data_IF_135221921532
#
_entry.id   IF_135221921532
#
_cell.length_a   1.000
_cell.length_b   1.000
_cell.length_c   1.000
_cell.angle_alpha   90.00
_cell.angle_beta   90.00
_cell.angle_gamma   90.00
#
_symmetry.space_group_name_H-M   'P 1'
#
loop_
_entity.id
_entity.type
_entity.pdbx_description
1 polymer ?
#
# COMPACT_ATOMS: atom_id res chain seq x y z
N UNK A 1 72.44 0.59 55.87
CA UNK A 1 71.19 -0.74 55.84
C UNK A 1 70.53 -0.05 55.49
N UNK A 2 69.71 0.62 54.47
CA UNK A 2 68.34 0.93 54.15
C UNK A 2 67.76 -0.24 53.18
N UNK A 3 66.67 -1.17 53.77
CA UNK A 3 65.55 -1.94 52.82
C UNK A 3 64.62 -1.43 53.00
N UNK A 4 64.24 -0.82 51.00
CA UNK A 4 63.39 -0.72 50.55
C UNK A 4 62.40 -1.72 50.50
N UNK A 5 61.26 -1.83 51.04
CA UNK A 5 60.03 -3.06 50.82
C UNK A 5 59.07 -2.35 49.66
N UNK A 6 59.03 -2.56 48.35
CA UNK A 6 58.49 -2.05 47.51
C UNK A 6 56.93 -2.75 47.75
N UNK A 7 55.92 -2.80 47.91
CA UNK A 7 54.14 -2.70 47.94
C UNK A 7 54.02 -2.65 46.01
N UNK A 8 53.51 -3.84 45.71
CA UNK A 8 52.91 -4.10 44.65
C UNK A 8 51.25 -4.46 44.77
N UNK A 9 50.78 -3.07 44.44
CA UNK A 9 49.23 -3.28 44.31
C UNK A 9 49.09 -3.83 43.00
N UNK A 10 48.30 -4.63 43.22
CA UNK A 10 47.77 -5.60 41.87
C UNK A 10 46.50 -4.60 41.65
N UNK A 11 45.97 -4.20 40.88
CA UNK A 11 44.71 -3.46 40.70
C UNK A 11 44.39 -4.52 39.33
N UNK A 12 43.32 -5.30 40.33
CA UNK A 12 42.28 -5.81 39.21
C UNK A 12 41.33 -4.91 38.42
N UNK A 13 41.49 -4.10 37.44
CA UNK A 13 40.44 -4.01 36.19
C UNK A 13 39.69 -4.85 35.72
N UNK A 14 38.20 -5.42 36.62
CA UNK A 14 37.42 -5.45 36.16
C UNK A 14 36.73 -4.91 35.05
N UNK A 15 37.35 -5.40 34.01
CA UNK A 15 36.08 -4.50 33.19
C UNK A 15 34.88 -5.37 32.91
N UNK A 16 33.79 -4.46 33.67
CA UNK A 16 31.81 -4.55 33.31
C UNK A 16 32.36 -4.24 31.83
N UNK A 17 31.95 -5.24 30.97
CA UNK A 17 31.51 -5.50 29.67
C UNK A 17 29.74 -4.79 29.98
N UNK A 18 29.54 -3.38 30.04
CA UNK A 18 27.92 -3.26 30.11
C UNK A 18 28.05 -3.67 28.47
N UNK A 19 27.14 -4.72 28.02
CA UNK A 19 26.45 -4.72 26.98
C UNK A 19 25.05 -3.86 27.28
N UNK A 20 24.96 -2.71 26.87
CA UNK A 20 23.64 -1.99 26.45
C UNK A 20 22.97 -2.87 25.55
N UNK A 21 22.25 -3.82 26.08
CA UNK A 21 21.30 -4.33 25.54
C UNK A 21 20.38 -3.09 25.36
N UNK A 22 20.13 -2.86 23.84
CA UNK A 22 18.98 -1.46 23.32
C UNK A 22 17.72 -2.11 24.25
N UNK A 23 17.15 -2.36 24.56
CA UNK A 23 16.14 -2.02 25.27
C UNK A 23 15.46 -1.55 24.30
N UNK A 24 13.91 -2.43 23.56
CA UNK A 24 13.02 -1.95 22.67
C UNK A 24 11.93 -0.77 23.48
N UNK A 25 12.21 0.02 22.82
CA UNK A 25 11.18 1.03 23.94
C UNK A 25 9.83 1.27 22.68
N UNK A 26 9.55 0.59 21.83
CA UNK A 26 8.58 0.47 21.21
C UNK A 26 7.04 0.66 21.89
N UNK A 27 6.98 -0.52 22.87
CA UNK A 27 5.69 -0.30 23.77
C UNK A 27 5.56 0.81 24.47
N UNK A 28 6.76 1.93 24.74
CA UNK A 28 6.29 3.38 25.59
C UNK A 28 5.90 4.30 24.39
N UNK A 29 6.21 3.74 22.64
CA UNK A 29 6.53 4.76 22.06
C UNK A 29 5.07 4.77 21.35
N UNK A 30 4.69 3.46 21.52
CA UNK A 30 2.85 3.15 21.32
C UNK A 30 2.11 4.05 22.10
N UNK A 31 2.42 4.49 23.21
CA UNK A 31 1.17 4.96 24.15
C UNK A 31 0.42 6.31 23.26
N UNK A 32 1.02 6.77 22.81
CA UNK A 32 0.44 7.92 21.41
C UNK A 32 -0.52 7.51 20.53
N UNK A 33 -0.31 6.41 20.23
CA UNK A 33 -1.46 5.63 19.72
C UNK A 33 -2.51 5.36 20.07
N UNK A 34 -2.42 4.77 21.58
CA UNK A 34 -3.33 4.12 22.52
C UNK A 34 -4.41 5.25 23.05
N UNK A 35 -3.27 6.61 23.26
CA UNK A 35 -4.40 8.01 23.49
C UNK A 35 -4.99 8.49 22.14
N UNK A 36 -4.45 8.53 20.81
CA UNK A 36 -5.28 8.86 20.15
C UNK A 36 -6.77 8.50 19.83
N UNK A 37 -6.58 6.80 19.96
CA UNK A 37 -7.69 6.02 19.68
C UNK A 37 -8.53 5.86 20.77
N UNK A 38 -8.29 6.68 22.16
CA UNK A 38 -9.13 6.42 23.16
C UNK A 38 -10.27 7.78 22.85
N UNK A 39 -9.83 8.62 22.06
CA UNK A 39 -10.68 9.78 21.70
C UNK A 39 -11.58 9.37 20.49
N UNK A 40 -11.66 7.64 19.72
CA UNK A 40 -12.72 8.23 18.62
C UNK A 40 -14.04 7.76 18.69
N UNK A 41 -14.66 8.07 18.41
CA UNK A 41 -16.05 7.58 18.65
C UNK A 41 -16.66 6.83 17.41
N UNK A 42 -17.22 6.06 17.63
CA UNK A 42 -17.44 4.63 16.59
C UNK A 42 -19.11 5.06 16.53
N UNK A 43 -19.91 4.76 15.67
CA UNK A 43 -21.15 4.45 15.70
C UNK A 43 -21.73 3.80 14.32
N UNK A 44 -23.17 3.89 13.90
CA UNK A 44 -23.90 2.85 13.02
C UNK A 44 -25.09 4.06 13.09
N UNK A 45 -25.46 4.49 11.59
CA UNK A 45 -26.82 5.01 11.36
C UNK A 45 -27.95 3.72 11.07
N UNK A 46 -28.87 4.27 10.97
CA UNK A 46 -29.95 2.74 10.94
C UNK A 46 -29.75 1.94 9.12
N UNK A 47 -29.17 2.56 8.69
CA UNK A 47 -29.09 2.07 7.17
C UNK A 47 -27.99 1.73 6.81
N UNK A 48 -26.71 1.33 7.81
CA UNK A 48 -25.75 0.43 7.98
C UNK A 48 -24.61 1.38 7.79
N UNK A 49 -24.73 2.71 7.76
CA UNK A 49 -23.40 3.67 7.28
C UNK A 49 -22.60 3.83 8.89
N UNK A 50 -21.32 3.11 8.85
CA UNK A 50 -20.32 3.09 9.60
C UNK A 50 -19.08 4.43 9.83
N UNK A 51 -19.92 5.33 10.77
CA UNK A 51 -19.20 6.96 11.48
C UNK A 51 -17.78 6.62 12.24
N UNK A 52 -16.82 6.99 11.95
CA UNK A 52 -16.07 7.23 13.17
C UNK A 52 -15.37 9.06 13.11
N UNK A 53 -15.24 9.52 14.51
CA UNK A 53 -14.96 10.72 14.54
C UNK A 53 -13.95 10.78 15.38
N UNK A 54 -12.91 11.44 14.82
CA UNK A 54 -11.70 12.11 16.00
C UNK A 54 -11.33 13.04 16.06
N UNK A 55 -12.02 13.52 17.29
CA UNK A 55 -11.93 15.12 17.36
C UNK A 55 -10.48 15.65 17.87
N UNK A 56 -9.77 16.84 16.67
CA UNK A 56 -8.37 17.26 17.21
C UNK A 56 -9.01 18.96 17.59
N UNK A 57 -9.23 19.22 18.53
CA UNK A 57 -9.31 20.98 18.94
C UNK A 57 -8.56 22.08 18.42
N UNK A 58 -7.23 21.58 18.60
CA UNK A 58 -5.88 22.10 18.08
C UNK A 58 -5.77 22.45 16.57
N UNK A 59 -6.55 21.29 15.86
CA UNK A 59 -6.64 21.88 14.03
C UNK A 59 -7.43 22.80 13.68
N UNK A 60 -7.26 23.63 12.36
CA UNK A 60 -8.57 24.55 12.27
C UNK A 60 -9.15 23.82 10.87
N UNK A 61 -8.47 22.76 10.54
CA UNK A 61 -9.35 21.84 9.23
C UNK A 61 -9.83 20.37 9.57
N UNK A 62 -10.31 19.77 9.06
CA UNK A 62 -11.32 18.84 9.23
C UNK A 62 -11.22 18.27 7.94
N UNK A 63 -10.71 16.70 7.68
CA UNK A 63 -10.52 15.67 6.62
C UNK A 63 -11.90 14.78 6.74
N UNK A 64 -12.58 14.56 5.69
CA UNK A 64 -14.01 14.08 5.57
C UNK A 64 -12.98 12.16 4.69
N UNK A 65 -13.02 11.36 5.23
CA UNK A 65 -12.82 10.31 4.02
C UNK A 65 -13.74 9.19 4.32
N UNK A 66 -14.34 8.53 3.30
CA UNK A 66 -15.41 8.01 2.97
C UNK A 66 -14.61 6.54 1.94
N UNK A 67 -14.37 5.35 2.71
CA UNK A 67 -13.77 4.01 2.04
C UNK A 67 -15.24 3.29 1.80
N UNK A 68 -15.14 2.69 0.63
CA UNK A 68 -16.40 1.87 0.20
C UNK A 68 -15.48 0.50 0.12
N UNK A 69 -16.14 -0.96 0.28
CA UNK A 69 -15.61 -1.73 0.60
C UNK A 69 -15.97 -2.72 -1.07
N UNK A 70 -15.53 -1.51 -1.82
CA UNK A 70 -15.54 -1.80 -3.48
C UNK A 70 -14.20 -1.46 -3.73
N UNK A 71 -13.52 -2.32 -4.44
CA UNK A 71 -12.58 -2.22 -5.82
C UNK A 71 -12.04 -3.22 -6.90
N UNK A 72 -11.56 -3.22 -7.30
CA UNK A 72 -11.09 -3.96 -8.51
C UNK A 72 -11.58 -5.36 -8.56
N UNK A 73 -11.49 -6.06 -7.97
CA UNK A 73 -11.81 -7.60 -7.20
C UNK A 73 -13.43 -7.48 -7.42
N UNK A 74 -14.00 -6.70 -6.88
CA UNK A 74 -15.68 -6.80 -7.19
C UNK A 74 -16.43 -6.44 -8.64
N UNK A 75 -15.31 -6.39 -9.50
CA UNK A 75 -15.51 -6.69 -11.35
C UNK A 75 -16.00 -7.47 -11.99
N UNK A 76 -17.62 -7.74 -12.33
CA UNK A 76 -17.86 -8.53 -13.55
C UNK A 76 -17.07 -9.03 -14.36
N UNK A 77 -17.09 -10.55 -14.88
CA UNK A 77 -16.54 -9.95 -16.37
C UNK A 77 -16.72 -8.96 -17.51
N UNK A 78 -16.35 -8.35 -18.03
CA UNK A 78 -16.17 -7.26 -19.06
C UNK A 78 -16.84 -5.84 -18.40
N UNK A 79 -16.58 -5.91 -17.15
CA UNK A 79 -16.43 -4.60 -16.31
C UNK A 79 -15.05 -4.44 -15.64
N UNK A 80 -13.73 -4.67 -16.59
CA UNK A 80 -12.51 -4.53 -15.90
C UNK A 80 -12.17 -2.64 -16.13
N UNK A 81 -11.90 -2.30 -14.85
CA UNK A 81 -11.91 -1.03 -14.53
C UNK A 81 -12.90 -0.21 -14.43
N UNK A 82 -13.95 -0.62 -14.58
CA UNK A 82 -15.23 0.16 -13.45
C UNK A 82 -15.25 0.68 -12.09
N UNK A 83 -14.44 0.14 -11.60
CA UNK A 83 -14.49 0.92 -10.02
C UNK A 83 -13.53 1.99 -10.18
N UNK A 84 -12.32 2.21 -10.81
CA UNK A 84 -11.62 3.52 -11.07
C UNK A 84 -12.29 4.22 -12.10
N UNK A 85 -13.04 3.85 -13.29
CA UNK A 85 -13.94 4.84 -13.91
C UNK A 85 -14.80 5.39 -13.33
N UNK A 86 -15.42 4.53 -12.54
CA UNK A 86 -16.40 5.14 -11.70
C UNK A 86 -15.99 6.35 -10.91
N UNK A 87 -14.89 5.85 -9.73
CA UNK A 87 -14.17 7.03 -9.05
C UNK A 87 -13.91 8.74 -9.91
N UNK A 88 -13.16 8.41 -11.18
CA UNK A 88 -13.57 9.41 -11.87
C UNK A 88 -14.93 10.33 -11.82
N UNK A 89 -15.61 9.16 -12.48
CA UNK A 89 -17.14 9.84 -12.66
C UNK A 89 -17.72 10.85 -11.18
N UNK A 90 -17.70 10.24 -10.76
CA UNK A 90 -17.87 11.33 -9.33
C UNK A 90 -17.24 12.11 -8.64
N UNK A 91 -16.11 12.53 -9.25
CA UNK A 91 -16.02 14.27 -9.31
C UNK A 91 -16.71 15.20 -10.60
N UNK A 92 -17.57 14.25 -11.75
CA UNK A 92 -17.93 14.97 -12.78
C UNK A 92 -19.50 15.52 -12.79
N UNK A 93 -19.98 15.53 -11.52
CA UNK A 93 -21.53 15.96 -10.96
C UNK A 93 -22.05 14.91 -10.08
N UNK A 94 -22.86 15.59 -9.47
CA UNK A 94 -24.15 14.86 -9.05
C UNK A 94 -25.40 16.22 -9.62
N UNK A 95 -26.85 15.37 -8.68
CA UNK A 95 -27.98 15.97 -8.75
C UNK A 95 -28.02 17.48 -8.51
N UNK A 96 -27.64 17.92 -7.14
CA UNK A 96 -27.27 19.24 -6.95
C UNK A 96 -26.55 20.01 -6.78
N UNK A 97 -24.55 19.30 -7.74
CA UNK A 97 -23.91 19.72 -8.12
C UNK A 97 -23.24 19.37 -9.36
N UNK A 98 -24.28 20.01 -10.29
CA UNK A 98 -23.36 19.31 -12.03
C UNK A 98 -21.91 20.11 -12.54
N UNK A 99 -21.90 18.99 -13.30
CA UNK A 99 -20.42 19.30 -14.07
C UNK A 99 -19.50 19.88 -12.94
N UNK A 100 -18.83 20.73 -13.16
CA UNK A 100 -17.28 20.68 -12.12
C UNK A 100 -17.40 21.56 -10.73
N UNK A 101 -19.10 21.75 -10.75
CA UNK A 101 -19.73 22.45 -9.76
C UNK A 101 -18.77 22.39 -8.14
N UNK A 102 -18.84 20.58 -7.67
CA UNK A 102 -17.68 20.00 -7.02
C UNK A 102 -16.80 20.33 -6.62
N UNK A 103 -16.10 20.64 -7.76
CA UNK A 103 -14.53 21.16 -7.77
C UNK A 103 -14.39 22.36 -7.73
N UNK A 104 -15.39 23.28 -8.36
CA UNK A 104 -15.45 24.42 -8.03
C UNK A 104 -15.37 25.13 -6.82
N UNK A 105 -16.67 24.68 -5.97
CA UNK A 105 -16.88 24.86 -4.99
C UNK A 105 -15.99 24.75 -3.26
N UNK A 106 -15.34 23.67 -3.61
CA UNK A 106 -14.17 22.87 -2.96
C UNK A 106 -12.37 23.82 -3.29
N UNK A 107 -12.35 24.05 -4.36
CA UNK A 107 -11.11 25.18 -4.52
C UNK A 107 -11.32 26.56 -4.27
N UNK A 108 -12.64 27.07 -4.30
CA UNK A 108 -12.99 28.45 -3.42
C UNK A 108 -12.78 28.58 -2.19
N UNK A 109 -13.02 27.29 -1.46
CA UNK A 109 -12.54 27.13 -0.06
C UNK A 109 -11.45 26.70 0.55
N UNK A 110 -10.50 26.40 -0.31
CA UNK A 110 -8.97 26.25 -0.08
C UNK A 110 -9.36 24.31 0.22
N UNK A 111 -10.52 23.92 -0.06
CA UNK A 111 -9.98 22.88 0.55
C UNK A 111 -9.26 21.74 -0.66
N UNK A 112 -8.90 20.78 -0.11
CA UNK A 112 -7.47 19.80 -0.99
C UNK A 112 -8.62 18.28 -0.95
N UNK A 113 -8.95 17.86 -2.04
CA UNK A 113 -9.39 16.22 -2.25
C UNK A 113 -8.98 15.14 -3.29
N UNK A 114 -9.05 14.38 -3.07
CA UNK A 114 -8.86 13.44 -3.96
C UNK A 114 -9.41 11.70 -3.45
N UNK A 115 -9.25 10.87 -4.64
CA UNK A 115 -9.51 9.44 -4.48
C UNK A 115 -8.53 8.48 -4.26
N UNK A 116 -8.68 7.22 -4.20
CA UNK A 116 -7.64 6.12 -4.95
C UNK A 116 -8.76 4.84 -5.11
N UNK A 117 -8.97 4.06 -5.99
CA UNK A 117 -9.10 2.89 -6.00
C UNK A 117 -8.01 1.75 -6.21
N UNK A 118 -7.96 0.76 -5.48
CA UNK A 118 -7.37 -0.61 -5.22
C UNK A 118 -8.30 -1.67 -5.65
N UNK A 119 -7.14 -2.83 -5.26
CA UNK A 119 -8.05 -3.86 -5.21
C UNK A 119 -9.40 -4.40 -4.89
N UNK A 120 -9.05 -4.58 -3.20
CA UNK A 120 -10.29 -4.29 -2.62
C UNK A 120 -11.05 -3.34 -1.86
N UNK A 121 -10.86 -1.92 -2.18
CA UNK A 121 -11.88 -0.69 -1.72
C UNK A 121 -11.31 -0.03 -2.64
N UNK A 122 -12.12 1.12 -2.54
CA UNK A 122 -12.13 2.74 -3.44
C UNK A 122 -12.23 3.66 -1.75
N UNK A 123 -11.23 4.67 -1.59
CA UNK A 123 -11.39 5.53 -1.12
C UNK A 123 -11.57 7.26 -1.31
N UNK A 124 -12.35 8.22 -0.75
CA UNK A 124 -12.72 9.51 -0.97
C UNK A 124 -11.99 10.32 -0.22
N UNK A 125 -11.63 11.09 -0.36
CA UNK A 125 -11.44 12.31 1.09
C UNK A 125 -11.61 13.79 0.56
N UNK A 126 -11.55 14.20 1.38
CA UNK A 126 -11.68 15.84 1.40
C UNK A 126 -10.99 16.47 2.95
N UNK A 127 -10.22 17.70 2.37
CA UNK A 127 -10.00 18.29 3.89
C UNK A 127 -9.92 19.59 3.55
N UNK A 128 -10.82 20.17 4.72
CA UNK A 128 -11.52 21.54 4.13
C UNK A 128 -10.99 22.74 5.41
N UNK A 129 -11.66 23.60 6.03
CA UNK A 129 -11.94 24.63 6.93
C UNK A 129 -12.81 23.82 7.49
N UNK A 130 -12.87 23.81 9.01
CA UNK A 130 -13.70 23.33 9.90
C UNK A 130 -15.20 24.33 9.68
N UNK A 131 -15.18 25.67 9.12
CA UNK A 131 -16.11 26.20 9.07
C UNK A 131 -17.15 25.43 7.59
N UNK A 132 -16.42 25.14 6.94
CA UNK A 132 -17.25 24.67 5.82
C UNK A 132 -17.60 22.92 5.73
N UNK A 133 -17.60 22.43 6.98
CA UNK A 133 -17.93 20.97 7.33
C UNK A 133 -19.06 20.61 6.92
N UNK A 134 -20.51 21.36 6.98
CA UNK A 134 -21.64 21.31 6.73
C UNK A 134 -21.73 21.19 5.20
N UNK A 135 -20.98 21.48 4.44
CA UNK A 135 -21.00 22.06 2.99
C UNK A 135 -20.38 20.95 2.31
N UNK A 136 -19.43 20.47 3.06
CA UNK A 136 -18.75 19.17 2.84
C UNK A 136 -19.11 18.02 2.62
N UNK A 137 -19.81 17.65 3.90
CA UNK A 137 -21.00 16.42 3.98
C UNK A 137 -21.86 16.81 3.35
N UNK A 138 -22.47 17.63 2.86
CA UNK A 138 -23.91 17.65 1.87
C UNK A 138 -23.32 17.36 0.36
N UNK A 139 -21.94 17.91 -0.02
CA UNK A 139 -21.41 17.07 -1.10
C UNK A 139 -20.90 15.93 -1.31
N UNK A 140 -20.42 15.36 -0.21
CA UNK A 140 -19.91 14.26 -0.60
C UNK A 140 -21.12 13.19 -0.80
N UNK A 141 -21.94 13.27 0.25
CA UNK A 141 -23.10 12.75 0.34
C UNK A 141 -23.98 12.96 -1.22
N UNK A 142 -24.11 14.00 -1.92
CA UNK A 142 -24.76 14.09 -3.05
C UNK A 142 -24.17 13.53 -4.08
N UNK A 143 -22.75 13.64 -4.48
CA UNK A 143 -22.03 12.84 -5.18
C UNK A 143 -21.93 10.74 -4.73
N UNK A 144 -22.44 10.39 -4.32
CA UNK A 144 -22.24 8.74 -3.63
C UNK A 144 -23.62 8.41 -4.27
N UNK A 145 -24.92 9.71 -3.51
CA UNK A 145 -26.14 8.92 -3.79
C UNK A 145 -26.40 9.22 -5.02
N UNK A 146 -26.16 10.21 -5.57
CA UNK A 146 -27.39 10.99 -7.02
C UNK A 146 -25.81 11.47 -8.02
N UNK A 147 -25.37 11.07 -8.24
CA UNK A 147 -23.54 10.90 -9.24
C UNK A 147 -24.98 11.25 -10.55
N UNK A 148 -24.00 12.12 -11.53
CA UNK A 148 -24.97 12.15 -12.98
C UNK A 148 -23.56 11.70 -14.13
N UNK A 149 -24.46 10.74 -14.48
CA UNK A 149 -23.96 9.47 -15.28
C UNK A 149 -24.90 9.75 -16.72
N UNK A 150 -24.25 10.88 -17.72
CA UNK A 150 -24.63 10.73 -18.72
C UNK A 150 -23.81 10.59 -19.63
N UNK A 151 -23.91 10.01 -20.98
CA UNK A 151 -23.15 9.98 -22.23
C UNK A 151 -21.99 10.59 -22.69
N UNK A 152 -21.96 12.20 -22.46
CA UNK A 152 -20.82 12.72 -22.96
C UNK A 152 -19.95 12.90 -21.85
N UNK A 153 -19.95 12.91 -20.51
CA UNK A 153 -19.58 12.71 -19.55
C UNK A 153 -18.64 11.24 -19.26
N UNK A 154 -19.39 10.09 -19.77
CA UNK A 154 -18.50 8.94 -19.41
C UNK A 154 -17.52 8.89 -20.56
N UNK A 155 -17.76 9.36 -21.96
CA UNK A 155 -16.92 9.49 -23.17
C UNK A 155 -16.03 9.98 -22.40
N UNK A 156 -15.51 11.16 -22.01
CA UNK A 156 -14.51 11.99 -21.86
C UNK A 156 -13.62 11.30 -20.71
N UNK A 157 -14.41 10.84 -19.37
CA UNK A 157 -13.63 10.17 -18.44
C UNK A 157 -13.39 9.05 -19.17
N UNK A 158 -13.74 8.02 -20.24
CA UNK A 158 -12.89 6.78 -20.97
C UNK A 158 -11.63 7.31 -21.39
N UNK A 159 -12.00 8.51 -21.79
CA UNK A 159 -10.74 8.98 -22.79
C UNK A 159 -9.65 9.34 -21.44
N UNK A 160 -10.12 9.74 -20.59
CA UNK A 160 -8.98 10.42 -19.23
C UNK A 160 -8.05 9.56 -18.57
N UNK A 161 -9.04 8.15 -18.79
CA UNK A 161 -8.37 7.03 -17.99
C UNK A 161 -7.70 6.06 -18.97
N UNK A 162 -8.19 5.99 -20.00
CA UNK A 162 -7.40 5.62 -21.00
C UNK A 162 -5.66 6.25 -21.42
N UNK A 163 -5.95 7.36 -21.24
CA UNK A 163 -4.43 8.34 -21.04
C UNK A 163 -3.67 8.62 -19.90
N UNK A 164 -4.37 8.09 -18.97
CA UNK A 164 -3.73 7.34 -17.72
C UNK A 164 -2.91 6.18 -17.50
N UNK A 165 -4.18 5.67 -18.33
CA UNK A 165 -3.71 3.62 -18.52
C UNK A 165 -2.42 3.85 -19.69
N UNK A 166 -2.04 4.89 -20.45
CA UNK A 166 -0.76 4.99 -21.34
C UNK A 166 0.65 5.50 -20.19
N UNK A 167 -0.04 6.34 -19.65
CA UNK A 167 1.00 7.23 -19.00
C UNK A 167 1.37 6.66 -17.43
N UNK A 168 0.61 6.09 -16.56
CA UNK A 168 1.33 4.80 -15.46
C UNK A 168 1.62 3.63 -15.86
N UNK A 169 1.36 3.00 -16.68
CA UNK A 169 1.43 1.82 -16.69
C UNK A 169 2.15 1.00 -18.32
N UNK A 170 1.48 1.97 -19.44
CA UNK A 170 2.04 1.50 -20.85
C UNK A 170 3.46 2.03 -21.44
N UNK A 171 3.24 3.57 -20.11
CA UNK A 171 4.85 4.13 -20.85
C UNK A 171 5.97 4.27 -19.73
N UNK A 172 5.80 3.22 -18.55
CA UNK A 172 6.65 2.97 -17.40
C UNK A 172 7.60 1.84 -17.79
N UNK A 173 8.50 1.87 -17.94
CA UNK A 173 9.59 0.54 -18.26
C UNK A 173 9.31 -0.23 -16.75
N UNK A 174 9.41 -1.37 -16.89
CA UNK A 174 9.40 -2.58 -16.16
C UNK A 174 7.61 -2.73 -15.51
N UNK A 175 7.40 -1.69 -15.31
CA UNK A 175 5.85 -1.72 -14.49
C UNK A 175 5.08 -2.45 -15.53
N UNK A 176 4.81 -2.02 -16.45
CA UNK A 176 3.66 -3.19 -17.72
C UNK A 176 3.90 -4.23 -17.77
N UNK A 177 4.85 -4.86 -17.68
CA UNK A 177 5.75 -6.41 -17.98
C UNK A 177 5.76 -7.29 -16.67
N UNK A 178 5.79 -6.56 -15.55
CA UNK A 178 5.84 -6.92 -14.03
C UNK A 178 4.81 -7.02 -13.16
N UNK A 179 3.80 -6.10 -13.38
CA UNK A 179 2.51 -5.86 -12.84
C UNK A 179 1.68 -6.97 -13.93
N UNK A 180 1.48 -7.01 -15.38
CA UNK A 180 0.91 -8.53 -16.50
C UNK A 180 1.52 -9.64 -15.63
N UNK A 181 2.42 -10.14 -15.24
CA UNK A 181 2.83 -11.26 -14.98
C UNK A 181 2.77 -11.90 -13.32
N UNK A 182 2.26 -10.45 -12.88
CA UNK A 182 1.87 -10.86 -11.32
C UNK A 182 0.45 -10.73 -11.16
N UNK A 183 -0.12 -10.35 -12.21
CA UNK A 183 -1.52 -10.51 -11.99
C UNK A 183 -1.97 -12.37 -13.19
N UNK A 184 -1.13 -12.58 -13.85
CA UNK A 184 -1.09 -13.45 -14.46
C UNK A 184 -0.73 -14.79 -13.83
N UNK A 185 -0.44 -14.69 -12.39
CA UNK A 185 -0.38 -15.58 -10.80
C UNK A 185 -1.75 -15.60 -10.35
N UNK A 186 -2.45 -14.84 -10.26
CA UNK A 186 -3.78 -14.29 -9.75
C UNK A 186 -4.73 -14.61 -10.85
N UNK A 187 -4.60 -14.81 -12.14
CA UNK A 187 -5.66 -15.58 -13.19
C UNK A 187 -6.79 -16.15 -12.75
N UNK A 188 -7.70 -16.03 -13.25
CA UNK A 188 -8.84 -17.26 -13.03
C UNK A 188 -9.64 -16.68 -10.87
N UNK A 189 -9.33 -15.51 -10.28
CA UNK A 189 -9.71 -15.12 -9.09
C UNK A 189 -10.13 -13.93 -9.78
N UNK A 190 -10.93 -13.01 -8.52
CA UNK A 190 -11.07 -11.81 -8.55
C UNK A 190 -9.96 -11.13 -8.88
N UNK A 191 -8.59 -11.28 -8.16
CA UNK A 191 -7.69 -10.62 -8.61
C UNK A 191 -6.73 -10.53 -10.03
N UNK A 192 -7.37 -10.93 -10.95
CA UNK A 192 -6.78 -11.43 -12.39
C UNK A 192 -6.79 -10.31 -13.26
N UNK A 193 -6.55 -8.99 -12.70
CA UNK A 193 -6.94 -8.23 -13.50
C UNK A 193 -6.00 -7.02 -12.99
N UNK A 194 -6.00 -5.88 -13.32
CA UNK A 194 -5.68 -4.69 -12.90
C UNK A 194 -6.39 -3.46 -12.77
N UNK A 195 -6.18 -2.72 -11.55
CA UNK A 195 -7.09 -1.46 -11.10
C UNK A 195 -8.01 -0.89 -12.27
N UNK A 196 -6.46 0.05 -13.02
CA UNK A 196 -7.09 0.39 -14.30
C UNK A 196 -7.99 -0.49 -15.21
N UNK A 197 -7.56 -1.56 -15.12
CA UNK A 197 -8.70 -2.00 -15.92
C UNK A 197 -8.40 -2.37 -17.68
N UNK A 198 -9.11 -3.00 -18.14
CA UNK A 198 -8.60 -3.49 -19.92
C UNK A 198 -9.26 -2.47 -20.68
N UNK A 199 -8.32 -1.54 -22.01
CA UNK A 199 -8.49 -0.84 -22.55
C UNK A 199 -10.83 -1.17 -23.32
N UNK A 200 -10.34 -2.25 -23.06
CA UNK A 200 -11.40 -3.31 -24.05
C UNK A 200 -12.59 -2.50 -23.44
N UNK A 201 -12.85 -2.94 -22.11
CA UNK A 201 -13.94 -3.24 -21.40
C UNK A 201 -14.28 -1.41 -20.82
N UNK A 202 -13.24 -0.61 -20.50
CA UNK A 202 -13.36 0.95 -20.49
C UNK A 202 -13.94 1.67 -21.17
N UNK A 203 -13.65 1.14 -22.64
CA UNK A 203 -14.47 1.90 -24.06
C UNK A 203 -16.28 1.12 -23.96
N UNK A 204 -16.39 -0.48 -23.29
CA UNK A 204 -18.19 -0.92 -23.47
C UNK A 204 -19.06 -0.23 -22.51
N UNK A 205 -18.26 0.86 -21.36
CA UNK A 205 -18.98 1.14 -20.31
C UNK A 205 -19.77 2.59 -20.74
N UNK A 206 -21.12 2.25 -20.58
CA UNK A 206 -22.25 3.15 -20.98
C UNK A 206 -23.05 3.67 -19.48
N UNK A 207 -23.50 4.85 -19.50
CA UNK A 207 -24.32 5.26 -18.11
C UNK A 207 -25.09 3.96 -17.67
N UNK A 208 -26.09 3.23 -18.67
CA UNK A 208 -26.49 2.08 -17.99
C UNK A 208 -25.89 1.27 -17.41
N UNK A 209 -24.97 1.13 -18.01
CA UNK A 209 -24.00 0.21 -16.76
C UNK A 209 -23.40 0.49 -15.77
N UNK A 210 -22.96 1.44 -15.76
CA UNK A 210 -22.45 2.13 -14.41
C UNK A 210 -23.34 2.49 -13.42
N UNK A 211 -25.00 2.62 -14.03
CA UNK A 211 -25.93 2.98 -13.44
C UNK A 211 -25.99 1.47 -12.24
N UNK A 212 -25.80 0.57 -13.23
CA UNK A 212 -25.89 -0.91 -12.33
C UNK A 212 -24.63 -0.99 -11.57
N UNK A 213 -23.71 -0.88 -11.85
CA UNK A 213 -22.68 -0.91 -10.66
C UNK A 213 -22.79 0.17 -9.64
N UNK A 214 -23.30 1.16 -10.18
CA UNK A 214 -23.57 2.26 -8.88
C UNK A 214 -24.57 1.63 -7.61
N UNK A 215 -25.89 1.14 -8.03
CA UNK A 215 -26.60 0.24 -7.32
C UNK A 215 -26.16 -0.80 -6.64
N UNK A 216 -25.24 -1.55 -7.33
CA UNK A 216 -24.64 -2.78 -6.74
C UNK A 216 -23.53 -2.47 -5.41
N UNK A 217 -22.60 -1.71 -5.64
CA UNK A 217 -21.71 -1.32 -4.92
C UNK A 217 -21.77 -0.08 -4.19
N UNK A 218 -22.36 1.20 -4.30
CA UNK A 218 -22.57 2.32 -3.16
C UNK A 218 -23.63 2.22 -2.31
N UNK A 219 -23.36 1.83 -1.45
CA UNK A 219 -24.21 1.32 -0.67
C UNK A 219 -23.90 2.34 0.71
N UNK A 220 -24.87 2.43 1.69
CA UNK A 220 -24.29 2.88 3.11
C UNK A 220 -23.54 1.88 4.12
N UNK A 221 -24.01 0.50 3.75
CA UNK A 221 -23.41 -0.48 4.33
C UNK A 221 -22.23 -1.30 4.25
N UNK A 222 -21.99 -0.99 3.06
CA UNK A 222 -20.33 -0.91 2.44
C UNK A 222 -19.19 0.12 2.14
N UNK A 223 -20.12 1.13 3.27
CA UNK A 223 -19.41 2.75 3.42
C UNK A 223 -18.56 2.66 4.92
N UNK A 224 -17.76 3.06 4.51
CA UNK A 224 -16.74 3.57 6.54
C UNK A 224 -17.26 5.13 6.13
N UNK A 225 -17.10 5.53 6.93
CA UNK A 225 -17.39 7.77 7.01
C UNK A 225 -16.17 7.93 8.07
N UNK A 226 -15.20 8.50 8.02
CA UNK A 226 -14.36 9.33 9.08
C UNK A 226 -13.90 10.02 9.21
N UNK A 227 -14.32 11.46 10.04
CA UNK A 227 -13.99 12.73 10.42
C UNK A 227 -12.86 12.70 11.34
N UNK A 228 -11.83 13.40 10.65
CA UNK A 228 -10.92 13.55 11.40
C UNK A 228 -10.18 15.42 11.75
N UNK A 229 -10.35 15.85 12.72
CA UNK A 229 -10.21 17.36 12.75
C UNK A 229 -11.07 18.48 13.68
N UNK A 230 -10.64 19.42 13.42
CA UNK A 230 -11.88 20.08 14.06
C UNK A 230 -13.35 19.81 14.09
N UNK A 231 -13.77 19.28 15.25
CA UNK A 231 -15.59 18.77 15.10
C UNK A 231 -16.07 20.08 15.35
N UNK A 232 -17.70 20.03 14.98
CA UNK A 232 -18.34 20.67 15.70
C UNK A 232 -19.20 20.00 16.92
N UNK A 233 -20.00 20.06 17.55
CA UNK A 233 -21.19 19.48 17.88
C UNK A 233 -22.40 19.20 17.45
N UNK A 234 -22.69 19.89 16.06
CA UNK A 234 -23.54 19.78 14.93
C UNK A 234 -23.21 18.70 13.88
N UNK A 235 -21.49 17.93 13.96
CA UNK A 235 -21.04 17.75 13.38
C UNK A 235 -22.06 16.07 12.93
N UNK A 236 -22.49 15.29 14.22
CA UNK A 236 -23.89 14.39 13.93
C UNK A 236 -25.06 14.58 13.32
N UNK A 237 -25.57 15.62 13.84
CA UNK A 237 -26.48 15.74 12.67
C UNK A 237 -26.27 16.24 11.22
N UNK A 238 -25.31 16.63 10.89
CA UNK A 238 -25.54 16.85 9.53
C UNK A 238 -25.25 15.66 8.72
N UNK A 239 -24.13 14.77 9.16
CA UNK A 239 -24.03 13.41 9.19
C UNK A 239 -25.54 12.31 8.76
N UNK A 240 -26.38 13.07 10.15
CA UNK A 240 -27.36 11.90 9.70
C UNK A 240 -28.66 12.96 8.84
N UNK A 241 -28.56 14.52 8.83
CA UNK A 241 -29.39 14.81 8.01
C UNK A 241 -29.28 14.38 5.98
N UNK A 242 -28.07 14.44 6.16
CA UNK A 242 -27.00 13.97 4.52
C UNK A 242 -27.37 12.52 3.90
N UNK A 243 -26.66 11.32 4.78
CA UNK A 243 -26.72 10.17 5.05
C UNK A 243 -27.82 9.61 5.47
N UNK A 244 -28.09 10.15 6.27
CA UNK A 244 -29.58 8.75 7.14
C UNK A 244 -30.67 8.20 6.04
N UNK A 245 -30.83 9.21 5.22
CA UNK A 245 -32.44 9.07 3.69
C UNK A 245 -31.78 7.83 2.93
N UNK A 246 -30.01 7.60 2.72
CA UNK A 246 -29.73 6.74 1.50
C UNK A 246 -30.47 5.27 1.84
N UNK A 247 -30.70 5.02 1.23
CA UNK A 247 -31.19 3.69 0.96
C UNK A 247 -30.74 2.27 0.73
N UNK A 248 -30.92 1.42 1.28
CA UNK A 248 -29.92 0.11 0.93
C UNK A 248 -30.87 -0.67 0.03
N UNK A 249 -30.04 -0.96 -1.14
CA UNK A 249 -30.91 -2.01 -2.71
C UNK A 249 -30.72 -3.30 -1.62
N UNK A 250 -31.67 -4.05 -2.13
CA UNK A 250 -31.38 -4.80 -1.44
C UNK A 250 -30.75 -6.48 -2.80
N UNK A 251 -29.43 -6.09 -2.81
CA UNK A 251 -28.50 -6.70 -4.01
C UNK A 251 -28.14 -7.48 -3.08
N UNK A 252 -27.54 -8.98 -3.54
CA UNK A 252 -26.93 -9.99 -3.06
C UNK A 252 -25.53 -9.16 -3.20
N UNK A 253 -24.93 -9.73 -2.48
CA UNK A 253 -23.21 -9.53 -2.42
C UNK A 253 -22.81 -10.40 -3.23
N UNK A 254 -21.35 -10.26 -4.48
CA UNK A 254 -21.31 -11.28 -5.13
C UNK A 254 -20.14 -12.21 -3.96
N UNK A 255 -20.49 -13.52 -4.24
CA UNK A 255 -19.63 -14.82 -3.59
C UNK A 255 -18.12 -14.94 -3.98
N UNK A 256 -17.02 -14.75 -3.40
CA UNK A 256 -15.72 -14.77 -3.44
C UNK A 256 -15.80 -16.17 -3.37
N UNK A 257 -15.31 -17.07 -3.72
CA UNK A 257 -14.44 -18.31 -3.73
C UNK A 257 -13.19 -18.01 -3.06
N UNK A 258 -12.61 -19.24 -2.15
CA UNK A 258 -11.54 -19.01 -1.39
C UNK A 258 -10.74 -18.87 -2.59
N UNK A 259 -9.13 -18.20 -2.60
CA UNK A 259 -8.72 -18.37 -3.72
C UNK A 259 -7.66 -19.40 -3.37
N UNK A 260 -7.73 -20.61 -4.12
CA UNK A 260 -6.66 -21.65 -4.25
C UNK A 260 -5.90 -21.61 -5.08
N UNK A 261 -4.71 -20.88 -4.80
CA UNK A 261 -3.52 -20.83 -6.09
C UNK A 261 -2.85 -21.65 -5.23
N UNK A 262 -1.96 -22.90 -6.28
CA UNK A 262 -1.41 -23.98 -6.15
C UNK A 262 0.46 -22.77 -6.39
N UNK A 263 1.31 -22.03 -5.66
CA UNK A 263 2.51 -21.87 -5.53
C UNK A 263 3.32 -23.03 -6.79
N UNK A 264 4.32 -22.80 -7.24
CA UNK A 264 5.07 -23.31 -8.28
C UNK A 264 6.06 -22.71 -8.45
N UNK A 265 7.09 -23.09 -8.70
CA UNK A 265 8.48 -22.18 -9.51
C UNK A 265 8.27 -21.88 -10.62
N UNK A 266 8.31 -20.50 -11.08
CA UNK A 266 8.19 -20.32 -12.37
C UNK A 266 9.31 -19.38 -13.01
N UNK A 267 9.81 -19.75 -13.93
CA UNK A 267 11.24 -18.50 -14.43
C UNK A 267 10.80 -18.12 -16.20
N UNK A 268 10.58 -17.05 -15.67
CA UNK A 268 9.92 -16.40 -17.85
C UNK A 268 10.95 -15.39 -17.69
N UNK A 269 11.27 -15.13 -19.43
CA UNK A 269 12.07 -14.14 -19.72
C UNK A 269 11.11 -13.14 -20.81
N UNK A 270 11.06 -11.79 -20.23
CA UNK A 270 9.92 -10.66 -20.78
C UNK A 270 10.82 -9.86 -21.69
N UNK A 271 10.24 -9.70 -22.95
CA UNK A 271 11.12 -8.72 -23.73
C UNK A 271 10.49 -7.49 -23.35
N UNK A 272 10.61 -6.29 -22.49
CA UNK A 272 10.37 -4.77 -22.05
C UNK A 272 10.84 -4.03 -23.35
N UNK A 273 10.18 -3.29 -24.23
CA UNK A 273 10.52 -2.50 -25.11
C UNK A 273 10.70 -0.91 -24.63
N UNK A 274 10.45 -0.61 -23.04
CA UNK A 274 10.67 0.34 -23.04
C UNK A 274 11.67 0.30 -21.63
N UNK A 275 12.33 -0.88 -21.15
CA UNK A 275 13.09 -0.75 -20.22
C UNK A 275 14.35 -0.78 -20.94
N UNK A 276 15.08 0.45 -20.03
CA UNK A 276 16.48 0.75 -20.65
C UNK A 276 17.82 0.22 -20.34
N UNK A 277 17.41 -1.12 -19.58
CA UNK A 277 18.63 -1.59 -19.30
C UNK A 277 17.55 -3.38 -18.30
N UNK A 278 18.05 -4.57 -18.17
CA UNK A 278 17.45 -5.50 -17.49
C UNK A 278 17.25 -5.81 -16.01
N UNK A 279 16.20 -6.25 -16.23
CA UNK A 279 15.41 -5.47 -14.47
C UNK A 279 15.32 -7.32 -14.28
N UNK A 280 14.94 -7.82 -12.98
CA UNK A 280 14.42 -8.97 -12.46
C UNK A 280 13.53 -8.98 -11.44
N UNK A 281 12.32 -9.24 -11.69
CA UNK A 281 11.22 -9.57 -10.30
C UNK A 281 11.30 -11.00 -9.78
N UNK A 282 11.38 -10.68 -8.43
CA UNK A 282 11.17 -12.12 -7.94
C UNK A 282 10.57 -11.84 -7.48
N UNK A 283 9.11 -13.26 -6.81
CA UNK A 283 7.77 -12.89 -5.84
C UNK A 283 7.26 -14.17 -5.78
N UNK A 284 6.92 -14.37 -4.15
CA UNK A 284 6.08 -15.60 -3.33
C UNK A 284 4.85 -15.04 -3.22
N UNK A 285 4.28 -16.30 -3.10
CA UNK A 285 2.72 -16.11 -2.56
C UNK A 285 2.86 -16.00 -1.40
N UNK A 286 1.90 -14.70 -1.01
CA UNK A 286 2.04 -15.20 0.91
C UNK A 286 0.05 -14.89 1.05
N UNK A 287 0.20 -14.87 2.34
CA UNK A 287 -1.71 -14.73 3.23
C UNK A 287 -1.78 -13.51 2.68
N UNK A 288 -3.24 -12.67 3.07
CA UNK A 288 -4.28 -11.86 3.04
C UNK A 288 -3.51 -11.35 4.15
N UNK A 289 -4.14 -10.18 3.56
CA UNK A 289 -3.86 -8.60 5.17
C UNK A 289 -4.13 -9.38 6.91
N UNK A 290 -5.16 -9.88 7.02
CA UNK A 290 -5.55 -10.08 7.91
C UNK A 290 -5.72 -11.68 8.45
N UNK A 291 -4.91 -12.77 7.72
CA UNK A 291 -4.03 -13.71 8.49
C UNK A 291 -2.77 -13.93 9.51
N UNK A 292 -2.97 -14.45 10.39
CA UNK A 292 -2.24 -14.63 11.86
C UNK A 292 -0.98 -14.49 10.86
N UNK A 293 -0.33 -14.63 9.86
CA UNK A 293 0.90 -14.64 9.59
C UNK A 293 1.49 -13.26 9.01
N UNK A 294 0.61 -12.44 8.60
CA UNK A 294 0.38 -10.90 7.60
C UNK A 294 1.65 -10.40 8.76
N UNK A 295 1.57 -9.95 9.68
CA UNK A 295 2.22 -9.22 10.64
C UNK A 295 3.73 -10.00 10.25
N UNK A 296 3.81 -10.86 10.47
CA UNK A 296 5.24 -11.70 10.55
C UNK A 296 6.10 -11.60 9.36
N UNK A 297 5.13 -11.40 7.91
CA UNK A 297 5.28 -11.46 6.67
C UNK A 297 5.95 -9.75 6.79
N UNK A 298 4.93 -9.07 6.41
CA UNK A 298 5.69 -7.69 6.29
C UNK A 298 6.65 -7.06 7.17
N UNK A 299 7.26 -7.35 8.62
CA UNK A 299 8.15 -7.50 9.32
C UNK A 299 9.59 -7.92 8.56
N UNK A 300 9.42 -9.31 7.70
CA UNK A 300 10.16 -9.96 7.07
C UNK A 300 10.70 -9.40 5.45
N UNK A 301 9.55 -8.82 5.26
CA UNK A 301 9.94 -7.98 3.80
C UNK A 301 10.53 -6.54 3.91
N UNK A 302 10.20 -6.02 5.07
CA UNK A 302 10.85 -4.68 5.87
C UNK A 302 12.29 -5.48 5.94
N UNK A 303 12.78 -5.89 6.54
CA UNK A 303 14.10 -6.67 6.96
C UNK A 303 14.54 -7.05 5.88
N UNK A 304 14.06 -7.78 4.65
CA UNK A 304 14.92 -8.12 3.36
C UNK A 304 15.04 -6.86 2.39
N UNK A 305 14.04 -6.35 2.11
CA UNK A 305 13.90 -5.77 0.98
C UNK A 305 13.62 -3.98 1.12
N UNK A 306 12.52 -3.91 1.84
CA UNK A 306 11.68 -2.40 2.04
C UNK A 306 12.10 -1.12 2.58
N UNK A 307 13.45 -1.19 3.33
CA UNK A 307 13.89 -0.17 3.60
C UNK A 307 15.22 0.37 3.18
N UNK A 308 15.68 1.72 3.53
CA UNK A 308 17.31 1.79 3.22
C UNK A 308 17.74 0.75 4.43
N UNK A 309 17.97 0.11 5.39
CA UNK A 309 18.67 -0.63 6.38
C UNK A 309 18.36 -2.01 6.29
N UNK A 310 17.34 -2.25 5.37
CA UNK A 310 17.16 -3.64 4.96
C UNK A 310 18.56 -4.64 4.08
N UNK A 311 18.14 -6.00 4.79
CA UNK A 311 19.31 -6.78 4.32
C UNK A 311 19.93 -6.52 2.99
N UNK A 312 18.79 -6.43 1.76
CA UNK A 312 19.30 -6.04 0.27
C UNK A 312 19.78 -5.00 0.32
N UNK A 313 19.90 -3.85 0.88
CA UNK A 313 20.76 -2.45 0.79
C UNK A 313 22.05 -2.65 1.21
N UNK A 314 21.54 -2.88 2.83
CA UNK A 314 22.75 -3.39 3.32
C UNK A 314 24.01 -3.70 2.35
N UNK A 315 23.69 -4.88 1.47
CA UNK A 315 24.71 -5.71 0.77
C UNK A 315 25.06 -5.00 0.07
N UNK A 316 24.45 -4.06 -0.91
CA UNK A 316 24.19 -2.49 -2.31
C UNK A 316 25.01 -1.36 -1.76
N UNK A 317 25.31 -0.87 -0.60
CA UNK A 317 25.93 -0.06 0.01
C UNK A 317 27.52 -0.42 0.14
N UNK A 318 27.89 -2.03 0.19
CA UNK A 318 29.46 -2.05 0.07
C UNK A 318 29.85 -2.70 -1.55
N UNK A 319 28.81 -3.00 -2.21
CA UNK A 319 29.25 -3.60 -3.11
C UNK A 319 27.69 -3.58 -4.32
N UNK A 320 27.48 -1.99 -4.72
CA UNK A 320 26.28 -1.51 -5.80
C UNK A 320 26.12 -2.48 -7.13
N UNK A 321 25.73 -3.45 -6.50
CA UNK A 321 25.29 -4.01 -7.54
C UNK A 321 23.60 -4.11 -8.61
N UNK A 322 23.13 -3.28 -7.74
CA UNK A 322 21.83 -3.19 -8.19
C UNK A 322 21.80 -1.19 -8.36
N UNK A 323 20.56 -0.68 -9.83
CA UNK A 323 20.94 0.75 -10.08
C UNK A 323 19.46 1.15 -9.09
N UNK A 324 18.59 0.06 -9.10
CA UNK A 324 17.11 0.46 -8.64
C UNK A 324 16.53 -1.08 -7.71
N UNK A 325 16.20 -0.70 -6.83
CA UNK A 325 15.48 -1.69 -6.36
C UNK A 325 13.33 -1.22 -5.90
N UNK A 326 12.06 -1.84 -5.75
CA UNK A 326 11.48 -1.51 -5.65
C UNK A 326 10.71 -2.54 -5.65
N UNK A 327 9.17 -2.77 -4.22
CA UNK A 327 8.16 -3.61 -4.58
C UNK A 327 6.99 -3.08 -5.19
N UNK A 328 6.31 -3.48 -5.73
CA UNK A 328 5.01 -3.92 -6.12
C UNK A 328 4.01 -4.00 -4.67
N UNK A 329 2.99 -2.91 -4.79
CA UNK A 329 1.91 -2.84 -3.75
C UNK A 329 1.09 -4.47 -3.79
N UNK A 330 0.72 -5.72 -3.47
CA UNK A 330 0.18 -6.55 -3.48
C UNK A 330 -0.21 -7.20 -2.49
N UNK A 331 -0.60 -6.64 -1.64
CA UNK A 331 -1.21 -6.97 0.00
C UNK A 331 -2.66 -6.79 0.25
N UNK A 332 -3.11 -7.64 -0.62
CA UNK A 332 -5.11 -7.66 -1.10
C UNK A 332 -5.25 -8.52 0.36
N UNK A 333 -6.66 -8.51 0.22
CA UNK A 333 -7.62 -8.99 1.56
C UNK A 333 -7.37 -10.34 1.58
N UNK A 334 -7.49 -11.16 0.54
CA UNK A 334 -7.65 -12.78 0.92
C UNK A 334 -6.13 -13.15 0.37
N UNK A 335 -5.23 -12.56 -0.41
CA UNK A 335 -4.05 -12.83 -0.53
C UNK A 335 -2.76 -11.94 -0.53
N UNK A 336 -1.66 -12.35 -1.12
CA UNK A 336 -0.73 -11.83 -1.31
C UNK A 336 0.61 -12.22 -1.69
N UNK A 337 1.42 -11.06 -2.26
CA UNK A 337 2.08 -11.35 -3.31
C UNK A 337 3.73 -10.60 -2.40
N UNK A 338 4.45 -11.09 -1.75
CA UNK A 338 6.16 -10.70 -1.27
C UNK A 338 6.69 -10.29 -2.86
N UNK A 339 6.99 -9.51 -3.29
CA UNK A 339 8.03 -9.11 -4.28
C UNK A 339 9.32 -8.06 -4.48
N UNK A 340 9.69 -8.32 -5.22
CA UNK A 340 10.99 -7.30 -5.46
C UNK A 340 11.88 -7.23 -6.99
N UNK A 341 11.26 -5.64 -7.36
CA UNK A 341 12.31 -5.24 -8.88
C UNK A 341 13.40 -4.96 -8.67
N UNK A 342 14.27 -5.26 -9.47
CA UNK A 342 15.28 -5.14 -9.12
C UNK A 342 16.54 -4.59 -10.53
N UNK A 343 17.01 -3.85 -10.76
CA UNK A 343 17.95 -3.27 -12.26
C UNK A 343 19.41 -3.32 -11.76
N UNK A 344 19.85 -4.46 -12.19
CA UNK A 344 21.27 -4.58 -11.70
C UNK A 344 22.41 -3.56 -12.53
N UNK A 345 23.45 -3.45 -11.97
CA UNK A 345 24.54 -2.22 -12.88
C UNK A 345 25.38 -3.42 -14.29
N UNK A 346 25.37 -2.84 -14.78
CA UNK A 346 25.92 -3.62 -16.31
C UNK A 346 26.85 -5.00 -15.64
N UNK A 347 28.11 -5.15 -14.95
CA UNK A 347 28.76 -5.76 -14.50
C UNK A 347 27.98 -7.24 -13.85
N UNK A 348 26.90 -7.07 -13.26
CA UNK A 348 26.10 -7.65 -12.31
C UNK A 348 25.12 -8.26 -13.29
N UNK A 349 25.43 -10.26 -13.50
CA UNK A 349 24.35 -10.93 -14.18
C UNK A 349 22.68 -11.08 -12.94
N UNK A 350 21.80 -10.97 -13.96
CA UNK A 350 20.63 -11.09 -13.04
C UNK A 350 20.34 -12.75 -12.20
N UNK A 351 21.15 -13.53 -12.64
CA UNK A 351 21.23 -14.81 -11.78
C UNK A 351 22.32 -14.49 -10.49
N UNK A 352 23.26 -13.78 -10.78
CA UNK A 352 24.10 -13.20 -9.54
C UNK A 352 23.38 -12.66 -8.80
N UNK A 353 22.07 -11.57 -8.69
CA UNK A 353 21.08 -11.61 -8.15
C UNK A 353 19.77 -12.02 -7.36
N UNK A 354 19.52 -13.16 -8.46
CA UNK A 354 18.81 -14.33 -7.60
C UNK A 354 19.87 -14.77 -6.43
N UNK A 355 20.69 -15.59 -6.71
CA UNK A 355 21.41 -16.02 -5.92
C UNK A 355 21.29 -15.01 -4.80
N UNK A 356 21.78 -13.86 -5.12
CA UNK A 356 21.93 -13.09 -3.49
C UNK A 356 20.86 -12.42 -2.54
N UNK A 357 19.59 -12.77 -3.51
CA UNK A 357 18.70 -12.75 -2.83
C UNK A 357 17.84 -13.73 -2.13
N UNK A 358 17.86 -14.93 -2.71
CA UNK A 358 17.45 -16.50 -2.17
C UNK A 358 18.58 -16.63 -1.26
N UNK A 359 20.19 -15.91 -1.08
CA UNK A 359 21.02 -16.17 0.06
C UNK A 359 20.80 -15.80 1.14
N UNK A 360 20.06 -14.18 0.93
CA UNK A 360 19.14 -13.53 2.42
C UNK A 360 18.14 -14.46 2.63
N UNK A 361 17.59 -14.86 2.38
CA UNK A 361 15.93 -15.34 2.31
C UNK A 361 16.44 -16.85 3.22
N UNK A 362 17.67 -17.56 3.03
CA UNK A 362 17.93 -19.02 3.23
C UNK A 362 18.99 -18.56 4.87
N UNK A 363 19.78 -17.66 4.55
CA UNK A 363 19.64 -17.34 6.19
C UNK A 363 19.01 -16.86 7.11
N UNK A 364 17.46 -16.54 6.77
CA UNK A 364 16.67 -15.90 7.34
C UNK A 364 16.05 -17.19 8.10
N UNK A 365 15.81 -18.67 6.92
CA UNK A 365 15.30 -19.81 7.27
C UNK A 365 15.66 -20.40 8.18
N UNK A 366 17.44 -20.35 8.14
CA UNK A 366 18.70 -20.79 9.01
C UNK A 366 18.90 -20.59 10.36
N UNK A 367 18.99 -18.89 10.17
CA UNK A 367 19.21 -18.34 11.74
C UNK A 367 17.84 -17.40 11.94
N UNK A 368 17.34 -17.81 13.17
CA UNK A 368 16.56 -17.04 13.55
C UNK A 368 17.02 -15.40 13.74
N UNK A 369 16.56 -14.30 13.15
CA UNK A 369 16.71 -12.51 13.71
C UNK A 369 16.97 -12.50 15.32
N UNK A 370 18.24 -11.66 15.31
CA UNK A 370 18.71 -11.36 16.51
C UNK A 370 17.46 -10.55 17.34
N UNK A 371 16.99 -10.19 18.62
CA UNK A 371 16.22 -9.60 19.36
C UNK A 371 16.45 -7.92 18.88
N UNK A 372 17.84 -7.66 18.55
CA UNK A 372 18.14 -5.98 18.47
C UNK A 372 17.57 -5.65 16.79
N UNK A 373 17.81 -6.90 16.33
CA UNK A 373 17.44 -6.29 14.87
C UNK A 373 15.74 -6.48 14.86
N UNK A 374 15.04 -7.73 15.90
CA UNK A 374 14.04 -7.38 15.39
C UNK A 374 12.94 -6.07 16.25
N UNK A 375 13.58 -6.02 17.47
CA UNK A 375 13.15 -4.76 17.86
C UNK A 375 13.67 -3.25 17.03
N UNK A 376 14.95 -3.36 16.09
CA UNK A 376 14.54 -2.41 15.21
C UNK A 376 13.61 -2.02 14.20
N UNK A 377 12.94 -3.51 13.62
CA UNK A 377 12.20 -3.74 12.55
C UNK A 377 10.44 -3.44 13.08
N UNK A 378 10.02 -3.35 14.51
CA UNK A 378 9.51 -3.03 14.97
C UNK A 378 9.31 -1.56 15.43
N UNK A 379 10.05 -0.57 15.60
CA UNK A 379 10.50 0.63 16.23
C UNK A 379 10.08 1.10 14.78
N UNK A 380 11.12 0.73 13.15
CA UNK A 380 10.60 1.14 12.36
C UNK A 380 9.48 1.27 11.97
N UNK A 381 8.43 0.27 11.95
CA UNK A 381 7.10 -0.13 11.54
C UNK A 381 6.41 1.00 12.46
N UNK A 382 6.75 1.25 13.76
CA UNK A 382 6.03 2.31 14.34
C UNK A 382 6.22 3.23 14.50
N UNK A 383 7.12 3.86 14.14
CA UNK A 383 8.03 5.17 14.29
C UNK A 383 6.93 5.92 12.11
N UNK A 384 7.03 4.99 11.54
CA UNK A 384 6.03 5.17 10.14
C UNK A 384 4.72 5.87 10.57
N UNK A 385 3.86 5.20 11.47
CA UNK A 385 2.67 5.33 12.09
C UNK A 385 2.74 6.32 13.04
N UNK A 386 3.71 6.63 13.78
CA UNK A 386 3.77 8.05 15.01
C UNK A 386 3.89 9.49 14.06
N UNK A 387 4.61 9.10 12.73
CA UNK A 387 4.57 10.18 11.92
C UNK A 387 3.43 11.08 11.51
N UNK A 388 2.31 9.94 10.94
CA UNK A 388 1.09 10.61 10.80
C UNK A 388 0.12 10.72 11.72
N UNK A 389 0.68 11.18 13.15
CA UNK A 389 -0.91 11.51 14.28
C UNK A 389 -0.66 12.34 13.91
N UNK A 390 0.06 13.88 13.39
CA UNK A 390 -0.62 15.10 13.32
C UNK A 390 -1.46 15.30 11.47
N UNK A 391 -1.40 14.50 11.40
CA UNK A 391 -1.81 15.07 9.48
C UNK A 391 -3.37 13.87 9.59
N UNK A 392 -4.19 15.09 9.63
CA UNK A 392 -5.84 14.48 9.67
C UNK A 392 -5.96 14.10 8.35
N UNK A 393 -5.69 14.08 7.16
CA UNK A 393 -5.63 13.35 6.42
C UNK A 393 -5.24 11.95 6.43
N UNK A 394 -4.32 11.43 6.86
CA UNK A 394 -3.30 10.02 6.94
C UNK A 394 -4.73 9.16 7.72
N UNK A 395 -5.02 10.43 9.19
CA UNK A 395 -5.55 9.56 10.45
C UNK A 395 -7.04 9.03 9.89
N UNK A 396 -7.97 10.61 8.71
CA UNK A 396 -8.97 10.20 8.42
C UNK A 396 -9.11 8.74 7.17
N UNK A 397 -7.93 8.85 6.53
CA UNK A 397 -8.04 7.50 5.52
C UNK A 397 -7.82 6.67 6.15
N UNK A 398 -7.21 6.07 7.19
CA UNK A 398 -6.34 4.90 8.24
C UNK A 398 -7.69 4.28 8.75
N UNK A 399 -8.48 5.39 9.38
CA UNK A 399 -9.85 5.38 9.76
C UNK A 399 -10.94 4.93 9.05
N UNK A 400 -10.98 5.20 8.02
CA UNK A 400 -11.94 4.93 7.05
C UNK A 400 -11.85 3.23 6.55
N UNK A 401 -10.36 2.74 6.89
CA UNK A 401 -9.81 2.01 6.08
C UNK A 401 -9.95 0.64 7.18
N UNK A 402 -10.71 0.68 8.12
CA UNK A 402 -10.64 -0.39 9.71
C UNK A 402 -11.17 -0.92 9.47
N UNK A 403 -10.28 -2.42 9.47
CA UNK A 403 -10.86 -4.12 9.14
C UNK A 403 -12.21 -4.04 10.54
N UNK A 404 -13.34 -5.02 9.34
CA UNK A 404 -14.42 -5.28 10.96
C UNK A 404 -13.56 -6.10 12.01
N UNK A 405 -12.58 -6.74 11.63
CA UNK A 405 -11.98 -7.46 13.38
C UNK A 405 -11.37 -6.09 14.10
N UNK A 406 -10.53 -5.28 13.50
CA UNK A 406 -10.07 -4.20 14.06
C UNK A 406 -10.92 -3.17 14.67
N UNK A 407 -12.45 -3.37 14.40
CA UNK A 407 -12.96 -2.53 14.38
C UNK A 407 -13.35 -1.46 15.95
N UNK A 408 -13.20 -2.30 17.00
CA UNK A 408 -12.61 -1.67 18.24
C UNK A 408 -11.50 -0.99 18.86
N UNK A 409 -10.51 -1.07 17.91
CA UNK A 409 -9.09 -0.93 17.56
C UNK A 409 -8.26 -0.40 16.62
N UNK A 410 -8.63 0.43 16.41
CA UNK A 410 -8.85 0.78 14.44
C UNK A 410 -6.81 1.51 14.26
N UNK A 411 -6.47 1.93 15.79
CA UNK A 411 -4.84 2.16 15.57
C UNK A 411 -4.04 0.99 16.19
N UNK A 412 -4.63 0.64 16.78
CA UNK A 412 -3.54 -0.25 17.97
C UNK A 412 -3.60 -1.29 17.82
N UNK A 413 -4.51 -2.08 17.11
CA UNK A 413 -4.66 -3.64 16.76
C UNK A 413 -3.52 -4.01 15.85
N UNK A 414 -3.32 -3.31 14.31
CA UNK A 414 -2.50 -3.77 14.14
C UNK A 414 -0.56 -3.59 14.59
N UNK A 415 -1.01 -2.64 15.75
CA UNK A 415 0.35 -2.49 16.68
C UNK A 415 0.62 -3.87 17.25
N UNK A 416 -0.32 -4.37 17.89
CA UNK A 416 -0.49 -5.11 18.86
C UNK A 416 -0.31 -6.78 17.91
N UNK A 417 -0.65 -7.04 16.89
CA UNK A 417 -0.48 -7.45 16.14
C UNK A 417 1.31 -7.94 15.71
N UNK A 418 1.90 -6.51 15.13
CA UNK A 418 3.39 -6.56 14.93
C UNK A 418 4.13 -6.72 16.62
N UNK A 419 3.89 -5.70 17.52
CA UNK A 419 4.31 -6.45 18.69
C UNK A 419 4.60 -7.45 19.27
N UNK A 420 3.82 -8.53 18.85
CA UNK A 420 3.38 -10.14 19.24
C UNK A 420 4.40 -10.87 18.33
N UNK A 421 5.19 -10.52 17.56
CA UNK A 421 5.79 -11.14 16.44
C UNK A 421 6.95 -11.67 16.95
N UNK A 422 7.50 -12.50 17.27
CA UNK A 422 9.00 -13.24 17.34
C UNK A 422 9.39 -13.61 16.32
N UNK A 423 10.86 -13.92 16.71
CA UNK A 423 11.94 -14.01 15.77
C UNK A 423 11.68 -15.51 15.32
N UNK A 424 11.02 -16.46 15.85
CA UNK A 424 10.72 -17.66 15.42
C UNK A 424 9.55 -17.54 14.41
N UNK A 425 8.35 -16.82 14.43
CA UNK A 425 7.56 -16.37 13.71
C UNK A 425 8.45 -15.55 12.54
N UNK A 426 9.47 -15.17 12.62
CA UNK A 426 9.59 -14.58 11.05
C UNK A 426 10.52 -15.61 10.49
N UNK A 427 11.31 -16.64 11.49
CA UNK A 427 11.95 -17.43 10.44
C UNK A 427 11.09 -18.66 10.55
N UNK A 428 9.92 -18.73 10.84
CA UNK A 428 8.87 -19.75 10.25
C UNK A 428 7.93 -19.38 9.08
N UNK A 429 7.58 -18.30 9.04
CA UNK A 429 6.99 -17.40 7.68
C UNK A 429 7.90 -17.28 6.57
N UNK A 430 9.44 -17.40 6.62
CA UNK A 430 10.64 -17.31 5.79
C UNK A 430 10.55 -18.91 5.40
N UNK A 431 10.17 -19.87 5.65
CA UNK A 431 10.51 -20.70 5.56
C UNK A 431 8.98 -21.46 4.92
N UNK A 432 7.90 -20.85 5.28
CA UNK A 432 6.99 -21.38 4.58
C UNK A 432 6.33 -21.03 3.35
N UNK A 433 6.76 -19.50 3.49
CA UNK A 433 6.26 -18.60 2.39
C UNK A 433 7.50 -18.56 1.17
N UNK A 434 8.79 -17.86 2.13
CA UNK A 434 9.69 -17.74 0.82
C UNK A 434 11.12 -18.89 0.70
N UNK A 435 9.80 -19.82 0.36
CA UNK A 435 10.59 -21.22 -0.50
C UNK A 435 10.60 -21.36 -1.54
N UNK A 436 11.16 -22.37 -2.36
CA UNK A 436 11.46 -22.65 -3.76
C UNK A 436 10.76 -22.69 -4.48
N UNK A 437 9.33 -22.21 -4.91
CA UNK A 437 8.02 -22.26 -5.40
C UNK A 437 7.97 -20.78 -5.28
N UNK A 438 9.07 -19.88 -5.87
CA UNK A 438 9.16 -18.43 -5.95
C UNK A 438 8.91 -18.60 -7.70
N UNK A 439 8.20 -17.25 -7.68
CA UNK A 439 8.38 -16.55 -9.24
C UNK A 439 9.94 -15.43 -9.61
N UNK A 440 10.25 -16.01 -10.62
CA UNK A 440 11.00 -15.50 -11.41
C UNK A 440 11.03 -14.99 -13.14
N UNK A 441 11.10 -13.45 -12.60
CA UNK A 441 10.97 -12.81 -14.24
C UNK A 441 12.44 -11.88 -14.66
N UNK A 442 12.88 -12.64 -15.68
CA UNK A 442 14.05 -11.41 -16.58
C UNK A 442 13.04 -10.78 -17.42
N UNK A 443 13.36 -9.24 -17.36
CA UNK A 443 12.96 -8.37 -17.92
C UNK A 443 13.89 -8.22 -18.53
N UNK A 444 13.94 -8.25 -19.71
CA UNK A 444 15.09 -8.20 -20.96
C UNK A 444 14.95 -6.74 -21.64
N UNK A 445 15.62 -5.54 -21.96
CA UNK A 445 15.82 -4.64 -22.75
C UNK A 445 15.93 -5.66 -24.19
N UNK A 446 14.90 -4.58 -25.57
CA UNK A 446 15.33 -5.55 -26.73
C UNK A 446 16.72 -5.46 -27.32
N UNK A 447 17.01 -6.41 -28.18
CA UNK A 447 18.53 -7.10 -28.44
C UNK A 447 19.20 -5.91 -28.70
N UNK A 448 19.11 -4.38 -29.08
CA UNK A 448 19.92 -3.43 -29.88
C UNK A 448 20.59 -3.02 -28.42
N UNK A 449 19.90 -2.82 -27.64
CA UNK A 449 20.17 -2.29 -26.00
C UNK A 449 21.24 -3.13 -25.55
N UNK A 450 20.68 -4.60 -25.58
CA UNK A 450 21.34 -5.57 -24.86
C UNK A 450 23.03 -5.72 -25.52
N UNK A 451 22.93 -5.29 -26.36
CA UNK A 451 24.46 -4.88 -27.39
C UNK A 451 25.44 -3.79 -26.60
N UNK A 452 23.81 -2.45 -26.37
CA UNK A 452 24.75 -1.60 -25.73
C UNK A 452 25.69 -1.52 -24.26
N UNK A 453 24.73 -2.55 -23.44
CA UNK A 453 25.57 -3.10 -22.49
C UNK A 453 26.43 -3.58 -22.65
N UNK A 454 26.72 -4.88 -23.03
CA UNK A 454 27.81 -5.68 -23.53
C UNK A 454 29.48 -4.42 -23.96
N UNK A 455 29.28 -3.70 -24.50
CA UNK A 455 30.18 -2.44 -24.75
C UNK A 455 30.58 -1.65 -23.89
N UNK A 456 29.36 -1.45 -22.51
CA UNK A 456 29.74 -0.91 -21.33
C UNK A 456 30.59 -1.76 -20.50
N UNK A 457 30.02 -2.71 -20.56
CA UNK A 457 31.20 -3.83 -19.57
C UNK A 457 32.47 -4.20 -19.95
N UNK A 458 33.19 -3.17 -21.14
CA UNK A 458 34.48 -3.45 -21.83
C UNK A 458 35.15 -1.80 -21.11
N UNK A 459 34.30 -1.09 -20.45
CA UNK A 459 35.04 0.33 -20.24
C UNK A 459 35.36 0.00 -18.59
N UNK A 460 36.28 1.54 -18.31
CA UNK A 460 36.81 1.20 -16.80
C UNK A 460 35.41 1.43 -16.00
N UNK A 461 35.49 0.59 -14.87
CA UNK A 461 34.19 1.05 -13.87
C UNK A 461 33.66 2.83 -13.45
N UNK A 462 34.54 3.67 -13.28
CA UNK A 462 34.16 5.10 -13.29
C UNK A 462 33.42 5.67 -14.54
N UNK A 463 33.56 5.00 -15.81
CA UNK A 463 33.45 5.62 -16.85
C UNK A 463 31.68 4.72 -16.89
N UNK A 464 31.71 3.58 -16.94
CA UNK A 464 30.83 2.71 -17.22
C UNK A 464 29.29 2.93 -16.00
N UNK A 465 29.66 3.33 -14.69
CA UNK A 465 28.69 4.04 -14.06
C UNK A 465 28.19 5.07 -13.76
N UNK A 466 29.21 6.29 -14.14
CA UNK A 466 28.38 7.67 -14.80
C UNK A 466 27.66 7.34 -16.06
N UNK A 467 27.91 6.39 -16.77
CA UNK A 467 27.05 6.69 -17.91
C UNK A 467 25.45 5.67 -17.68
N UNK A 468 25.63 4.61 -17.13
CA UNK A 468 24.24 4.22 -16.34
C UNK A 468 23.80 4.68 -15.74
N UNK A 469 24.56 5.72 -14.42
CA UNK A 469 23.62 6.70 -14.15
C UNK A 469 22.72 7.98 -14.90
N UNK A 470 23.84 7.82 -15.83
CA UNK A 470 22.93 8.76 -16.87
C UNK A 470 21.07 8.73 -17.35
N UNK A 471 21.37 7.13 -17.48
CA UNK A 471 20.31 6.64 -18.77
C UNK A 471 19.21 6.29 -17.76
N UNK A 472 19.16 6.20 -16.14
CA UNK A 472 18.36 5.97 -15.31
C UNK A 472 17.55 7.27 -14.93
#
# INVERSE_FOLDING_TARGET
MNTQITFFIAISASVFSHTLQAQCHAEQDAQALYALEANIETYTLQNGLTVRLLPMADKQTVTVASQFNLGARNEAQGQSGYAHLFEHMLFKGSENAPGDTYAQQFSALGARFNASTHFDYTNYYVTLPNQALELGLYLEADRFIRPSLNATTVKNQQETVLQEMAQTIDNQPYVRSAMAFLLEQVKGTPYGHGIIGSREDILQATPESLTAFHRAYYRPDAMQLSLVGKLSTQTRQWIEQNFAAWSRPTIAEPEFSELTIQPKQVHAELVDKRGPWPGLLLAWHTVGKDHPDAAAIRLLEGYLFQNTTSALAKLSLHNPEQMLSYSLPFELENHGIANIVLVPRARTSLDALVQKVLGLVAQTQQDALDEASLCTLKQVWLNNQLQQLDDTQALAIKLSATSPQDKDHPFTAQWQRINAVTADDIQSVAKRYFNQDYVRVDLLPPWYIRWGKTLLEWLPNDMSDSLEDAVL
#
